data_IF_809496350989
#
_entry.id   IF_809496350989
#
_cell.length_a   1.000
_cell.length_b   1.000
_cell.length_c   1.000
_cell.angle_alpha   90.00
_cell.angle_beta   90.00
_cell.angle_gamma   90.00
#
_symmetry.space_group_name_H-M   'P 1'
#
loop_
_entity.id
_entity.type
_entity.pdbx_description
1 polymer ?
#
# COMPACT_ATOMS: atom_id res chain seq x y z
N UNK A 1 9.88 17.16 2.26
CA UNK A 1 9.10 16.13 2.17
C UNK A 1 9.79 14.26 3.07
N UNK A 2 9.68 14.00 3.90
CA UNK A 2 9.91 12.85 4.36
C UNK A 2 10.26 11.85 3.23
N UNK A 3 11.41 10.84 3.26
CA UNK A 3 11.68 10.27 2.34
C UNK A 3 10.91 9.02 3.03
N UNK A 4 10.04 7.69 2.29
CA UNK A 4 9.88 6.76 3.07
C UNK A 4 10.06 5.70 2.32
N UNK A 5 9.68 4.42 3.03
CA UNK A 5 9.78 3.04 2.03
C UNK A 5 8.19 2.56 2.50
N UNK A 6 7.30 2.04 1.47
CA UNK A 6 6.23 1.48 1.68
C UNK A 6 6.24 -0.30 1.77
N UNK A 7 6.06 -0.95 2.26
CA UNK A 7 6.00 -1.90 2.40
C UNK A 7 4.81 -3.12 2.32
N UNK A 8 4.87 -4.03 1.13
CA UNK A 8 3.52 -4.54 0.77
C UNK A 8 3.57 -6.19 0.97
N UNK A 9 2.28 -7.13 1.31
CA UNK A 9 2.54 -8.15 1.38
C UNK A 9 1.60 -8.91 0.77
N UNK A 10 1.18 -10.34 0.37
CA UNK A 10 0.19 -10.94 0.39
C UNK A 10 0.67 -11.89 1.08
N UNK A 11 -0.55 -12.70 2.05
CA UNK A 11 -0.26 -13.83 2.48
C UNK A 11 -0.15 -15.59 1.51
N UNK A 12 -1.20 -15.11 0.62
CA UNK A 12 -1.60 -16.10 -0.29
C UNK A 12 -2.01 -15.47 -1.16
N UNK A 13 -1.76 -16.14 -2.73
CA UNK A 13 -2.58 -15.59 -4.15
C UNK A 13 -3.94 -15.43 -3.89
N UNK A 14 -4.91 -16.42 -3.36
CA UNK A 14 -6.09 -16.36 -3.17
C UNK A 14 -6.65 -15.13 -2.43
N UNK A 15 -5.38 -13.94 -2.08
CA UNK A 15 -6.33 -12.65 -1.50
C UNK A 15 -5.90 -11.68 -2.17
N UNK A 16 -5.67 -11.77 -3.15
CA UNK A 16 -5.11 -10.80 -4.09
C UNK A 16 -6.66 -10.84 -5.03
N UNK A 17 -7.40 -11.64 -5.09
CA UNK A 17 -8.50 -11.53 -5.44
C UNK A 17 -9.69 -11.10 -4.86
N UNK A 18 -9.85 -11.06 -3.15
CA UNK A 18 -10.49 -10.78 -2.65
C UNK A 18 -10.81 -9.28 -1.59
N UNK A 19 -9.83 -8.28 -2.37
CA UNK A 19 -9.32 -6.80 -2.62
C UNK A 19 -8.90 -6.74 -0.95
N UNK A 20 -8.25 -6.91 -0.96
CA UNK A 20 -7.03 -6.80 0.06
C UNK A 20 -5.93 -7.14 -0.98
N UNK A 21 -5.62 -6.92 -2.27
CA UNK A 21 -4.68 -7.07 -3.24
C UNK A 21 -3.69 -5.99 -2.91
N UNK A 22 -2.57 -6.62 -3.47
CA UNK A 22 -1.37 -5.62 -3.74
C UNK A 22 -1.35 -4.25 -4.10
N UNK A 23 -2.42 -4.01 -4.63
CA UNK A 23 -2.72 -2.75 -5.40
C UNK A 23 -3.48 -1.99 -4.46
N UNK A 24 -4.39 -2.80 -3.34
CA UNK A 24 -5.24 -2.19 -2.61
C UNK A 24 -4.27 -1.36 -1.60
N UNK A 25 -3.48 -2.16 -1.38
CA UNK A 25 -2.23 -1.80 -0.26
C UNK A 25 -1.11 -1.14 -0.44
N UNK A 26 -1.21 -0.77 -2.09
CA UNK A 26 -0.09 0.18 -2.43
C UNK A 26 -1.01 1.10 -2.28
N UNK A 27 -2.20 1.62 -2.81
CA UNK A 27 -3.08 2.36 -3.30
C UNK A 27 -3.29 3.30 -1.91
N UNK A 28 -3.69 2.57 -0.58
CA UNK A 28 -3.70 2.86 0.99
C UNK A 28 -2.58 3.45 1.30
N UNK A 29 -1.19 3.09 1.43
CA UNK A 29 0.06 3.24 1.09
C UNK A 29 0.32 4.34 0.72
N UNK A 30 -0.24 5.04 -0.74
CA UNK A 30 0.06 6.19 -1.48
C UNK A 30 -1.06 7.41 -0.44
N UNK A 31 -1.80 7.01 -0.65
CA UNK A 31 -2.76 8.15 -0.44
C UNK A 31 -2.74 8.28 1.05
N UNK A 32 -1.79 7.92 2.34
CA UNK A 32 -1.48 8.12 3.78
C UNK A 32 -0.05 9.14 3.43
N UNK A 33 0.61 8.67 2.16
CA UNK A 33 1.78 9.42 2.00
C UNK A 33 1.19 10.99 1.66
N UNK A 34 0.04 11.36 0.73
CA UNK A 34 -0.30 12.12 0.34
C UNK A 34 -0.73 12.72 1.22
N UNK A 35 -1.89 12.33 1.99
CA UNK A 35 -2.49 13.28 2.88
C UNK A 35 -1.47 13.62 4.29
N UNK A 36 -0.17 13.22 4.67
CA UNK A 36 0.93 13.42 5.54
C UNK A 36 1.98 13.83 4.88
N UNK A 37 2.04 14.06 3.23
CA UNK A 37 3.30 15.04 3.06
C UNK A 37 4.93 14.19 3.09
N UNK A 38 4.14 13.17 2.61
CA UNK A 38 5.93 11.72 2.84
C UNK A 38 5.88 11.44 1.45
N UNK A 39 7.04 11.21 1.17
CA UNK A 39 7.17 11.03 -0.70
C UNK A 39 8.14 9.51 -0.41
#
# INVERSE_FOLDING_TARGET
>A
MEKVFGYVRVSTETQAEKGYGKDVQETGIEEYCKINKLE
#
